data_IF_060867170484
#
_entry.id   IF_060867170484
#
_cell.length_a   1.000
_cell.length_b   1.000
_cell.length_c   1.000
_cell.angle_alpha   90.00
_cell.angle_beta   90.00
_cell.angle_gamma   90.00
#
_symmetry.space_group_name_H-M   'P 1'
#
loop_
_entity.id
_entity.type
_entity.pdbx_description
1 polymer ?
#
# COMPACT_ATOMS: atom_id res chain seq x y z
N UNK A 1 8.67 -6.67 10.74
CA UNK A 1 7.85 -7.71 10.08
C UNK A 1 8.91 -7.69 9.27
N UNK A 2 9.20 -9.16 9.38
CA UNK A 2 9.60 -9.21 7.82
C UNK A 2 8.93 -9.83 6.36
N UNK A 3 9.29 -9.51 5.21
CA UNK A 3 8.62 -9.80 4.32
C UNK A 3 10.09 -10.38 2.73
N UNK A 4 9.62 -10.81 2.12
CA UNK A 4 10.30 -11.08 1.02
C UNK A 4 9.46 -10.79 -0.35
N UNK A 5 10.24 -10.29 -1.53
CA UNK A 5 8.90 -10.22 -2.86
C UNK A 5 9.62 -11.16 -3.50
N UNK A 6 8.34 -11.84 -4.44
CA UNK A 6 8.17 -12.33 -5.24
C UNK A 6 7.88 -11.70 -6.56
N UNK A 7 8.52 -11.86 -7.95
CA UNK A 7 8.15 -11.45 -9.04
C UNK A 7 7.42 -12.81 -9.51
N UNK A 8 6.25 -12.81 -9.90
CA UNK A 8 5.83 -14.05 -11.30
C UNK A 8 5.68 -13.42 -12.50
N UNK A 9 5.85 -14.89 -13.25
CA UNK A 9 6.48 -14.80 -15.07
C UNK A 9 5.48 -13.87 -15.63
N UNK A 10 4.27 -13.97 -14.92
CA UNK A 10 3.32 -12.84 -15.66
C UNK A 10 3.69 -11.46 -15.29
N UNK A 11 4.51 -10.90 -14.57
CA UNK A 11 5.11 -9.69 -14.13
C UNK A 11 4.39 -8.91 -12.84
N UNK A 12 3.72 -9.24 -12.64
CA UNK A 12 2.96 -9.05 -10.68
C UNK A 12 4.16 -9.60 -9.83
N UNK A 13 4.14 -8.76 -8.98
CA UNK A 13 4.67 -8.43 -8.08
C UNK A 13 4.00 -8.85 -6.32
N UNK A 14 4.80 -9.63 -5.99
CA UNK A 14 3.85 -10.34 -4.95
C UNK A 14 4.65 -9.96 -3.12
N UNK A 15 4.65 -9.13 -2.52
CA UNK A 15 4.97 -8.85 -0.98
C UNK A 15 4.59 -9.74 -0.02
N UNK A 16 5.18 -10.86 0.00
CA UNK A 16 4.95 -11.87 0.78
C UNK A 16 5.40 -11.61 2.06
N UNK A 17 5.33 -11.57 3.70
CA UNK A 17 4.65 -11.80 4.63
C UNK A 17 5.67 -13.28 5.05
N UNK A 18 6.95 -12.82 6.36
CA UNK A 18 7.58 -13.88 6.39
C UNK A 18 7.24 -13.86 8.30
N UNK A 19 6.64 -14.45 8.41
CA UNK A 19 6.07 -15.15 9.88
C UNK A 19 5.62 -16.37 9.46
N UNK A 20 5.52 -16.87 10.85
CA UNK A 20 4.59 -18.06 11.64
C UNK A 20 3.09 -17.62 11.53
N UNK A 21 2.14 -18.88 11.71
CA UNK A 21 1.11 -18.77 12.37
C UNK A 21 0.98 -18.07 14.12
N UNK A 22 1.79 -18.46 14.82
CA UNK A 22 1.67 -17.92 16.29
C UNK A 22 2.49 -16.33 16.28
N UNK A 23 2.75 -15.95 15.22
CA UNK A 23 3.21 -14.41 15.37
C UNK A 23 1.76 -13.40 14.53
N UNK A 24 0.66 -13.72 14.07
CA UNK A 24 -0.52 -13.59 13.79
C UNK A 24 -1.53 -13.17 15.26
N UNK A 25 -1.34 -12.01 15.10
CA UNK A 25 -2.52 -11.52 16.30
C UNK A 25 -4.45 -11.92 16.14
N UNK A 26 -5.17 -11.86 17.01
CA UNK A 26 -6.30 -12.04 16.34
C UNK A 26 -7.03 -11.14 15.66
N UNK A 27 -7.68 -11.86 14.34
CA UNK A 27 -8.58 -11.03 13.72
C UNK A 27 -9.34 -10.46 14.27
N UNK A 28 -9.66 -8.95 14.44
CA UNK A 28 -11.47 -8.13 14.77
C UNK A 28 -11.35 -7.23 13.59
N UNK A 29 -12.72 -6.58 13.32
CA UNK A 29 -12.66 -5.41 12.78
C UNK A 29 -12.05 -4.27 12.82
N UNK A 30 -11.18 -4.60 14.00
CA UNK A 30 -10.56 -3.44 13.99
C UNK A 30 -9.19 -3.23 13.88
N UNK A 31 -8.81 -4.95 13.66
CA UNK A 31 -7.30 -4.99 13.45
C UNK A 31 -7.61 -6.38 12.06
N UNK A 32 -8.24 -5.96 10.75
CA UNK A 32 -8.65 -6.89 9.98
C UNK A 32 -7.92 -7.23 8.94
N UNK A 33 -6.43 -6.44 9.29
CA UNK A 33 -5.11 -6.78 8.17
C UNK A 33 -4.39 -8.02 9.09
N UNK A 34 -4.52 -8.53 10.08
CA UNK A 34 -3.86 -9.59 11.15
C UNK A 34 -3.40 -10.52 10.32
N UNK A 35 -4.01 -10.92 9.17
CA UNK A 35 -4.23 -12.60 8.90
C UNK A 35 -3.24 -12.47 7.56
N UNK A 36 -3.42 -11.13 6.38
CA UNK A 36 -2.78 -11.03 5.55
C UNK A 36 -1.68 -11.70 5.63
N UNK A 37 -1.22 -12.98 4.36
CA UNK A 37 -0.25 -13.73 4.02
C UNK A 37 0.49 -12.48 2.87
N UNK A 38 0.08 -11.52 2.24
CA UNK A 38 0.94 -11.12 0.77
C UNK A 38 -0.21 -10.04 0.33
N UNK A 39 0.34 -9.17 -0.59
CA UNK A 39 -0.01 -8.07 -1.32
C UNK A 39 0.22 -8.24 -2.07
N UNK A 40 -0.69 -8.47 -3.73
CA UNK A 40 -0.06 -9.04 -5.09
C UNK A 40 -0.63 -7.76 -5.48
N UNK A 41 0.64 -7.22 -6.38
CA UNK A 41 0.27 -6.27 -7.29
C UNK A 41 0.27 -6.54 -8.79
N UNK A 42 -1.01 -5.95 -9.48
CA UNK A 42 -0.84 -6.28 -11.35
C UNK A 42 0.04 -5.26 -11.81
N UNK A 43 0.20 -4.80 -11.35
CA UNK A 43 1.22 -3.44 -11.75
C UNK A 43 2.29 -2.83 -11.25
N UNK A 44 3.18 -2.44 -11.62
CA UNK A 44 4.13 -1.70 -11.44
C UNK A 44 3.78 -0.28 -10.42
N UNK A 45 4.14 -0.60 -9.42
CA UNK A 45 3.98 0.35 -7.74
C UNK A 45 5.02 1.50 -7.97
N UNK A 46 5.58 1.36 -8.65
CA UNK A 46 7.09 2.58 -8.95
C UNK A 46 6.49 3.42 -9.56
N UNK A 47 5.22 3.69 -10.58
CA UNK A 47 4.87 4.30 -11.67
C UNK A 47 3.70 4.99 -11.23
N UNK A 48 3.07 4.81 -9.75
CA UNK A 48 1.68 4.98 -9.35
C UNK A 48 1.77 6.17 -7.98
N UNK A 49 1.99 7.41 -8.54
CA UNK A 49 1.59 8.23 -7.59
C UNK A 49 1.02 8.12 -5.95
N UNK A 50 -0.42 7.21 -5.81
CA UNK A 50 -1.05 6.40 -5.06
C UNK A 50 -2.23 5.42 -5.23
N UNK A 51 -2.47 4.56 -4.68
CA UNK A 51 -3.70 3.75 -5.13
C UNK A 51 -4.93 3.98 -3.96
N UNK A 52 -6.06 3.75 -4.62
CA UNK A 52 -7.25 3.96 -3.24
C UNK A 52 -7.11 2.33 -2.56
N UNK A 53 -7.61 2.79 -1.70
CA UNK A 53 -7.82 0.94 -0.58
C UNK A 53 -9.27 0.89 -0.42
N UNK A 54 -9.72 -0.09 -0.52
CA UNK A 54 -10.97 -0.68 0.01
C UNK A 54 -10.86 -2.25 0.54
N UNK A 55 -11.37 -2.18 2.09
CA UNK A 55 -11.58 -3.48 2.72
C UNK A 55 -13.24 -4.34 2.16
N UNK A 56 -12.60 -5.27 1.52
CA UNK A 56 -13.51 -6.35 0.77
C UNK A 56 -13.91 -6.90 1.75
N UNK A 57 -15.41 -6.93 2.07
CA UNK A 57 -15.49 -8.22 3.92
C UNK A 57 -17.01 -9.10 2.64
N UNK A 58 -16.86 -8.99 1.87
CA UNK A 58 -18.00 -10.48 1.15
C UNK A 58 -16.95 -11.06 0.15
N UNK A 59 -15.39 -11.25 0.48
CA UNK A 59 -14.90 -12.05 -0.21
C UNK A 59 -15.27 -13.62 0.01
N UNK A 60 -15.44 -14.45 -0.71
CA UNK A 60 -15.91 -16.15 -0.85
C UNK A 60 -14.54 -16.67 -0.27
N UNK A 61 -13.38 -16.13 -0.75
CA UNK A 61 -12.07 -17.10 -0.94
C UNK A 61 -10.65 -16.18 -0.60
N UNK A 62 -10.02 -16.79 0.80
CA UNK A 62 -8.83 -16.43 1.34
C UNK A 62 -7.63 -15.61 -0.11
N UNK A 63 -8.04 -16.40 -1.45
CA UNK A 63 -6.53 -16.68 -2.32
C UNK A 63 -7.47 -16.12 -3.62
N UNK A 64 -6.51 -15.95 -4.63
CA UNK A 64 -6.61 -15.64 -6.18
C UNK A 64 -7.27 -14.29 -6.30
N UNK A 65 -7.88 -13.70 -7.31
CA UNK A 65 -7.99 -12.32 -8.04
C UNK A 65 -9.40 -12.08 -7.41
N UNK A 66 -9.62 -10.66 -6.61
CA UNK A 66 -11.06 -10.13 -6.52
C UNK A 66 -11.67 -9.20 -7.78
N UNK A 67 -12.91 -9.71 -7.86
CA UNK A 67 -13.26 -9.10 -9.04
C UNK A 67 -14.00 -8.31 -8.53
N UNK A 68 -14.11 -6.94 -9.52
CA UNK A 68 -15.37 -5.79 -8.62
C UNK A 68 -16.07 -5.74 -10.06
N UNK A 69 -16.96 -5.42 -9.84
CA UNK A 69 -18.48 -5.05 -10.72
C UNK A 69 -18.52 -3.92 -11.18
N UNK A 70 -17.48 -2.81 -10.75
CA UNK A 70 -17.66 -1.80 -10.76
C UNK A 70 -17.04 -0.81 -12.08
N UNK A 71 -16.16 -1.23 -12.90
CA UNK A 71 -15.49 -1.23 -13.66
C UNK A 71 -14.12 -0.14 -13.22
N UNK A 72 -14.01 -0.47 -11.90
CA UNK A 72 -13.01 0.29 -11.42
C UNK A 72 -11.44 -0.44 -12.03
N UNK A 73 -10.10 0.25 -12.19
CA UNK A 73 -9.13 -0.68 -12.59
C UNK A 73 -8.40 -0.91 -11.36
N UNK A 74 -8.43 -2.31 -10.98
CA UNK A 74 -7.86 -3.57 -10.15
C UNK A 74 -6.28 -3.08 -10.25
N UNK A 75 -5.59 -2.54 -9.30
CA UNK A 75 -4.37 -3.06 -8.92
C UNK A 75 -3.42 -3.79 -8.02
N UNK A 76 -4.32 -3.99 -7.18
CA UNK A 76 -3.50 -5.16 -6.23
C UNK A 76 -4.69 -5.69 -5.35
N UNK A 77 -3.95 -6.41 -4.26
CA UNK A 77 -5.10 -7.48 -3.63
C UNK A 77 -4.81 -7.73 -2.54
N UNK A 78 -5.05 -8.46 -1.42
CA UNK A 78 -4.41 -9.02 -0.59
C UNK A 78 -4.52 -10.87 -0.56
N UNK A 79 -3.94 -11.28 -0.29
CA UNK A 79 -3.80 -13.01 -0.03
C UNK A 79 -4.15 -13.46 1.55
N UNK A 80 -4.72 -14.12 2.04
CA UNK A 80 -4.93 -14.33 3.51
C UNK A 80 -4.23 -15.67 3.98
N UNK A 81 -3.66 -15.61 5.30
CA UNK A 81 -2.89 -16.65 5.38
C UNK A 81 -3.97 -18.27 5.80
N UNK A 82 -3.89 -19.31 5.54
CA UNK A 82 -4.55 -20.32 5.39
C UNK A 82 -6.16 -20.68 6.71
N UNK A 83 -5.59 -20.37 7.60
CA UNK A 83 -6.02 -19.95 9.19
C UNK A 83 -6.91 -18.78 9.50
N UNK A 84 -6.70 -18.12 8.85
CA UNK A 84 -7.51 -16.52 8.45
C UNK A 84 -9.05 -16.97 8.78
N UNK A 85 -9.63 -16.34 9.79
CA UNK A 85 -11.17 -16.75 10.07
C UNK A 85 -12.06 -15.97 8.85
N UNK A 86 -12.97 -16.59 9.02
CA UNK A 86 -14.50 -16.01 8.34
C UNK A 86 -14.85 -14.94 9.44
N UNK A 87 -15.35 -13.76 8.93
CA UNK A 87 -16.55 -12.95 9.86
C UNK A 87 -17.85 -13.95 10.23
N UNK A 88 -17.87 -13.95 11.26
CA UNK A 88 -18.81 -14.93 12.37
C UNK A 88 -20.55 -14.23 11.93
N UNK A 89 -20.36 -12.99 11.17
CA UNK A 89 -22.00 -12.45 10.92
C UNK A 89 -22.21 -12.51 9.54
N UNK A 90 -20.60 -12.60 8.49
CA UNK A 90 -21.61 -12.51 6.83
C UNK A 90 -20.87 -13.78 6.82
N UNK A 91 -20.21 -14.63 7.51
CA UNK A 91 -19.57 -16.12 7.24
C UNK A 91 -18.22 -15.45 5.63
N UNK A 92 -18.05 -14.39 5.61
CA UNK A 92 -17.13 -14.18 4.25
C UNK A 92 -15.75 -13.66 4.89
N UNK A 93 -14.53 -13.21 4.16
CA UNK A 93 -13.40 -13.11 4.40
C UNK A 93 -13.34 -11.56 4.21
N UNK A 94 -12.66 -10.77 4.58
CA UNK A 94 -12.01 -9.65 5.06
C UNK A 94 -10.59 -9.41 4.06
N UNK A 95 -10.90 -9.04 2.66
CA UNK A 95 -9.48 -8.61 1.98
C UNK A 95 -9.56 -7.46 2.07
N UNK A 96 -8.05 -6.93 1.44
CA UNK A 96 -7.52 -5.55 0.92
C UNK A 96 -8.09 -5.55 -0.98
N UNK A 97 -8.43 -4.72 -0.97
CA UNK A 97 -8.60 -4.55 -2.66
C UNK A 97 -8.05 -2.93 -3.18
N UNK A 98 -6.81 -2.73 -3.73
CA UNK A 98 -6.20 -1.90 -4.42
C UNK A 98 -6.84 -1.23 -6.01
N UNK A 99 -6.89 -0.24 -6.16
CA UNK A 99 -8.16 0.20 -7.45
C UNK A 99 -7.70 1.35 -7.75
N UNK A 100 -7.85 1.98 -8.68
CA UNK A 100 -8.15 3.36 -9.35
C UNK A 100 -9.55 3.44 -10.05
N UNK A 101 -9.84 4.99 -10.21
CA UNK A 101 -11.22 5.05 -10.84
C UNK A 101 -10.57 5.72 -11.93
N UNK A 102 -11.55 5.83 -13.21
CA UNK A 102 -10.96 6.73 -14.34
C UNK A 102 -10.73 7.85 -14.04
N UNK A 103 -11.61 8.51 -13.11
CA UNK A 103 -10.72 10.35 -12.77
C UNK A 103 -9.58 10.47 -12.29
N UNK A 104 -8.81 9.47 -11.11
CA UNK A 104 -7.71 8.80 -11.18
C UNK A 104 -6.64 9.21 -12.08
N UNK A 105 -7.06 8.89 -12.99
CA UNK A 105 -5.73 8.83 -14.35
C UNK A 105 -5.80 9.95 -15.05
N UNK A 106 -6.65 10.75 -14.82
CA UNK A 106 -7.12 12.03 -15.96
C UNK A 106 -6.08 13.08 -14.73
N UNK A 107 -6.17 12.95 -13.29
CA UNK A 107 -5.64 13.88 -12.70
C UNK A 107 -4.55 14.21 -11.56
N UNK A 108 -3.66 15.06 -12.31
CA UNK A 108 -2.28 15.38 -11.47
C UNK A 108 -3.18 16.53 -10.28
N UNK A 109 -4.78 16.02 -9.71
CA UNK A 109 -5.51 16.60 -8.59
C UNK A 109 -4.30 17.25 -7.42
N UNK A 110 -3.98 18.32 -7.22
CA UNK A 110 -3.61 18.98 -5.89
C UNK A 110 -3.88 17.41 -4.59
N UNK A 111 -5.35 17.83 -4.38
CA UNK A 111 -5.94 16.83 -3.83
C UNK A 111 -5.56 15.43 -4.00
N UNK A 112 -5.48 14.67 -2.78
CA UNK A 112 -5.64 13.08 -2.59
C UNK A 112 -6.61 12.55 -2.19
N UNK A 113 -7.44 11.86 -2.55
CA UNK A 113 -8.54 11.16 -1.87
C UNK A 113 -8.36 10.55 -0.75
N UNK A 114 -9.66 10.76 0.32
CA UNK A 114 -9.08 10.05 1.83
C UNK A 114 -9.12 8.57 1.83
N UNK A 115 -8.98 8.04 0.76
CA UNK A 115 -8.31 6.35 0.65
C UNK A 115 -7.35 6.58 -0.07
N UNK A 116 -6.63 7.21 -0.53
CA UNK A 116 -5.04 7.41 -0.97
C UNK A 116 -4.19 6.88 -0.51
N UNK A 117 -3.17 5.91 -0.97
CA UNK A 117 -2.29 5.39 -0.10
C UNK A 117 -0.85 5.26 -1.18
N UNK A 118 0.44 5.89 -0.39
CA UNK A 118 1.25 5.37 -1.32
C UNK A 118 1.15 4.14 -1.58
N UNK A 119 1.58 3.25 -2.67
CA UNK A 119 1.55 1.61 -2.73
C UNK A 119 2.84 0.90 -2.60
N UNK A 120 3.94 1.61 -2.18
CA UNK A 120 5.31 1.52 -1.82
C UNK A 120 5.46 1.24 -0.45
N UNK A 121 4.72 1.52 0.50
CA UNK A 121 4.60 2.01 1.76
C UNK A 121 3.26 0.89 2.49
N UNK A 122 2.85 -0.53 1.32
CA UNK A 122 2.04 -1.17 1.57
C UNK A 122 2.65 -2.51 2.03
N UNK A 123 2.51 -3.23 3.35
CA UNK A 123 3.37 -4.05 3.42
C UNK A 123 1.84 -5.47 4.36
N UNK A 124 2.06 -6.55 3.67
CA UNK A 124 1.09 -7.20 4.50
C UNK A 124 0.56 -7.12 6.00
N UNK A 125 -0.89 -6.74 6.61
CA UNK A 125 -0.56 -6.13 7.81
C UNK A 125 -0.44 -4.86 8.16
N UNK A 126 0.12 -4.23 7.54
CA UNK A 126 0.55 -2.87 7.40
C UNK A 126 -0.39 -1.64 6.56
N UNK A 127 -1.49 -0.92 6.74
CA UNK A 127 -2.63 0.03 6.51
C UNK A 127 -1.87 0.42 5.22
N UNK A 128 -0.45 1.05 4.86
CA UNK A 128 -0.07 2.37 3.75
C UNK A 128 -0.18 3.37 4.39
N UNK A 129 0.99 4.21 3.94
CA UNK A 129 0.74 5.63 4.43
C UNK A 129 0.05 6.60 3.26
N UNK A 130 -0.37 7.56 3.39
CA UNK A 130 -1.02 8.36 2.77
C UNK A 130 0.51 9.13 2.66
N UNK A 131 -0.25 9.39 0.58
CA UNK A 131 1.08 10.08 -0.02
C UNK A 131 1.37 11.60 0.77
N UNK A 132 2.42 11.77 0.02
CA UNK A 132 2.63 13.24 0.51
C UNK A 132 2.17 13.93 -0.73
N UNK A 133 1.97 14.95 -0.47
CA UNK A 133 1.38 16.06 -1.49
C UNK A 133 2.68 16.92 -2.09
N UNK A 134 2.53 17.22 -3.31
CA UNK A 134 3.19 17.35 -3.96
C UNK A 134 4.17 18.46 -3.48
N UNK A 135 3.07 19.61 -2.89
CA UNK A 135 3.66 20.72 -2.24
C UNK A 135 4.21 20.63 -0.81
N UNK A 136 4.07 19.30 -0.25
CA UNK A 136 5.01 19.36 0.79
C UNK A 136 6.42 18.52 0.24
N UNK A 137 6.20 18.02 -1.03
CA UNK A 137 7.52 17.06 -0.95
C UNK A 137 8.40 18.26 -2.06
N UNK A 138 8.25 19.09 -2.56
CA UNK A 138 8.77 20.15 -3.15
C UNK A 138 8.98 21.00 -2.39
N UNK A 139 8.20 21.12 -0.77
CA UNK A 139 9.17 21.84 0.40
C UNK A 139 9.86 21.71 0.94
N UNK A 140 9.93 19.74 0.89
CA UNK A 140 11.31 19.07 1.81
C UNK A 140 12.15 19.19 0.63
N UNK A 141 12.12 19.27 -0.20
CA UNK A 141 13.65 19.16 -1.39
C UNK A 141 14.28 20.50 -1.29
N UNK A 142 13.11 21.88 -1.29
CA UNK A 142 13.67 23.06 -1.06
C UNK A 142 14.30 22.86 0.35
N UNK A 143 14.33 22.57 0.69
CA UNK A 143 14.78 22.96 3.03
C UNK A 143 15.55 21.86 2.39
N UNK A 144 16.23 20.92 2.12
CA UNK A 144 17.41 19.62 2.10
C UNK A 144 17.97 20.82 1.47
N UNK A 145 17.91 21.13 0.09
CA UNK A 145 18.88 21.72 -0.80
C UNK A 145 19.29 23.42 0.03
N UNK A 146 18.64 24.22 0.77
CA UNK A 146 19.06 25.33 1.65
C UNK A 146 19.84 25.20 3.03
N UNK A 147 18.97 23.46 3.46
CA UNK A 147 20.65 23.19 4.27
C UNK A 147 22.24 23.15 4.03
N UNK A 148 21.93 22.24 2.55
CA UNK A 148 23.14 21.79 2.18
C UNK A 148 24.16 23.27 1.77
N UNK A 149 23.23 24.12 1.41
CA UNK A 149 24.25 25.04 0.94
C UNK A 149 24.49 26.36 2.18
N UNK A 150 24.28 26.21 3.28
CA UNK A 150 24.14 26.41 4.44
C UNK A 150 25.48 25.95 5.15
N UNK A 151 25.57 25.14 4.41
CA UNK A 151 26.90 23.93 5.64
C UNK A 151 27.88 24.03 4.69
N UNK A 152 27.55 23.95 3.02
CA UNK A 152 28.95 24.75 2.27
C UNK A 152 29.54 25.56 2.86
N UNK A 153 28.73 26.83 2.59
CA UNK A 153 29.01 28.01 3.00
C UNK A 153 29.54 28.58 4.56
N UNK A 154 29.18 27.91 5.50
CA UNK A 154 29.63 27.88 6.81
C UNK A 154 31.53 26.45 6.69
N UNK A 155 31.39 26.12 5.92
CA UNK A 155 32.57 25.23 5.79
C UNK A 155 33.45 26.18 4.81
N UNK A 156 33.47 26.96 4.08
CA UNK A 156 34.37 27.88 3.25
C UNK A 156 34.43 28.94 4.30
N UNK A 157 33.86 29.42 5.44
CA UNK A 157 34.14 30.34 6.04
C UNK A 157 35.20 30.09 7.52
N UNK A 158 35.30 28.96 7.18
CA UNK A 158 36.08 28.23 8.21
C UNK A 158 38.06 27.81 7.84
N UNK A 159 37.52 28.59 6.72
CA UNK A 159 38.90 28.01 6.09
C UNK A 159 39.80 29.26 5.31
N UNK A 160 38.71 30.19 5.64
CA UNK A 160 39.94 31.45 5.44
C UNK A 160 39.89 32.32 6.52
#
# INVERSE_FOLDING_TARGET
MKTRVMQHKDGRREVVRVLTTEELVSWSAEHPLAYEKSIVWLENTERLRYVRVAQVRCATSRRGPLLVNTGERVVGYSKLMPDAPRDKQTHRYCRRLFYLTASDREQETETLPNSAIDPRTVLPGVEGIAPANKSRRAARTKRAETATRRDEKALRAKSQ
#
